data_IF_484526567675
#
_entry.id   IF_484526567675
#
_cell.length_a   1.000
_cell.length_b   1.000
_cell.length_c   1.000
_cell.angle_alpha   90.00
_cell.angle_beta   90.00
_cell.angle_gamma   90.00
#
_symmetry.space_group_name_H-M   'P 1'
#
loop_
_entity.id
_entity.type
_entity.pdbx_description
1 polymer ?
#
# COMPACT_ATOMS: atom_id res chain seq x y z
N UNK A 1 0.70 10.25 -1.51
CA UNK A 1 0.54 9.93 -3.09
C UNK A 1 1.99 10.59 -3.73
N UNK A 2 2.34 10.68 -4.42
CA UNK A 2 3.36 11.39 -5.14
C UNK A 2 2.82 11.74 -6.36
N UNK A 3 3.14 13.33 -6.98
CA UNK A 3 2.59 13.79 -8.03
C UNK A 3 3.98 14.13 -8.75
N UNK A 4 4.19 13.58 -9.94
CA UNK A 4 5.73 13.91 -10.99
C UNK A 4 5.27 15.21 -11.97
N UNK A 5 5.78 16.01 -12.10
CA UNK A 5 5.54 16.76 -13.01
C UNK A 5 6.44 16.93 -14.21
N UNK A 6 6.03 16.66 -15.77
CA UNK A 6 7.06 16.79 -16.55
C UNK A 6 6.45 18.26 -17.46
N UNK A 7 7.86 18.87 -17.96
CA UNK A 7 7.22 20.01 -18.46
C UNK A 7 7.07 19.89 -20.25
N UNK A 8 6.10 20.32 -20.53
CA UNK A 8 5.62 20.55 -21.92
C UNK A 8 6.12 21.23 -22.91
N UNK A 9 5.79 21.51 -23.97
CA UNK A 9 5.72 22.81 -24.99
C UNK A 9 4.85 24.18 -24.21
N UNK A 10 5.91 25.18 -24.50
CA UNK A 10 5.46 26.04 -23.89
C UNK A 10 5.52 26.13 -21.97
N UNK A 11 4.03 26.47 -22.20
CA UNK A 11 3.37 26.87 -20.58
C UNK A 11 2.54 25.45 -20.18
N UNK A 12 2.79 24.95 -21.04
CA UNK A 12 1.59 23.27 -20.64
C UNK A 12 2.94 22.46 -19.63
N UNK A 13 2.31 21.79 -18.31
CA UNK A 13 2.51 20.76 -17.63
C UNK A 13 2.14 19.28 -17.33
N UNK A 14 2.62 18.75 -17.80
CA UNK A 14 2.09 17.72 -17.24
C UNK A 14 1.96 16.93 -15.75
N UNK A 15 1.08 16.47 -14.99
CA UNK A 15 1.31 15.83 -13.91
C UNK A 15 1.09 14.38 -14.31
N UNK A 16 1.85 13.49 -13.50
CA UNK A 16 1.42 12.06 -13.20
C UNK A 16 1.24 11.60 -11.85
N UNK A 17 0.50 10.91 -11.60
CA UNK A 17 0.01 9.84 -10.02
C UNK A 17 -0.30 9.02 -10.33
N UNK A 18 -0.09 8.02 -9.74
CA UNK A 18 -0.49 6.27 -9.88
C UNK A 18 -0.85 6.12 -11.24
N UNK A 19 -2.18 5.47 -11.96
CA UNK A 19 -2.40 5.73 -12.85
C UNK A 19 -2.91 6.75 -14.02
N UNK A 20 -3.30 7.83 -13.32
CA UNK A 20 -3.74 9.17 -14.07
C UNK A 20 -2.88 9.97 -14.72
N UNK A 21 -3.10 10.51 -15.08
CA UNK A 21 -2.37 11.53 -16.27
C UNK A 21 -3.20 13.17 -16.35
N UNK A 22 -2.63 14.05 -15.57
CA UNK A 22 -3.48 15.42 -15.71
C UNK A 22 -2.90 16.53 -16.66
N UNK A 23 -3.13 17.05 -17.88
CA UNK A 23 -2.28 18.14 -18.18
C UNK A 23 -2.96 19.37 -18.13
N UNK A 24 -2.08 20.80 -17.79
CA UNK A 24 -2.53 22.05 -17.28
C UNK A 24 -1.87 23.05 -18.44
N UNK A 25 -2.70 23.99 -18.45
CA UNK A 25 -1.97 25.01 -19.27
C UNK A 25 -2.51 26.38 -18.90
N UNK A 26 -1.81 27.55 -19.40
CA UNK A 26 -2.12 29.02 -19.13
C UNK A 26 -2.93 29.20 -20.15
N UNK A 27 -3.94 30.25 -19.29
CA UNK A 27 -4.76 31.28 -20.17
C UNK A 27 -3.72 31.87 -20.86
N UNK A 28 -4.64 32.38 -22.28
CA UNK A 28 -4.19 33.42 -23.12
C UNK A 28 -3.07 34.80 -22.91
N UNK A 29 -3.86 35.38 -21.90
CA UNK A 29 -3.89 36.55 -20.83
C UNK A 29 -2.10 36.28 -20.51
N UNK A 30 -2.14 34.96 -20.01
CA UNK A 30 -1.00 34.84 -18.69
C UNK A 30 -0.02 34.02 -19.78
N UNK A 31 0.04 34.12 -21.28
CA UNK A 31 0.93 33.40 -22.64
C UNK A 31 0.77 31.90 -22.51
N UNK A 32 -0.11 31.93 -22.04
CA UNK A 32 -0.33 29.84 -22.36
C UNK A 32 -1.36 29.90 -24.20
N UNK A 33 -1.83 28.72 -24.30
CA UNK A 33 -2.70 28.45 -25.05
C UNK A 33 -4.21 28.56 -24.95
N UNK A 34 -4.07 28.08 -23.59
CA UNK A 34 -5.21 27.91 -22.86
C UNK A 34 -5.84 26.54 -23.36
N UNK A 35 -5.08 25.32 -23.88
CA UNK A 35 -5.48 23.75 -24.65
C UNK A 35 -5.93 23.41 -23.30
N UNK A 36 -5.68 23.49 -22.10
CA UNK A 36 -6.19 23.08 -20.68
C UNK A 36 -6.13 23.72 -19.66
N UNK A 37 -6.93 23.78 -18.65
CA UNK A 37 -7.61 24.55 -17.46
C UNK A 37 -6.18 24.25 -17.03
N UNK A 38 -5.91 26.04 -16.36
CA UNK A 38 -4.53 25.81 -15.15
C UNK A 38 -4.56 25.38 -14.02
N UNK A 39 -3.35 25.30 -13.42
CA UNK A 39 -3.60 24.63 -11.88
C UNK A 39 -4.25 25.23 -10.96
N UNK A 40 -4.62 26.17 -11.15
CA UNK A 40 -5.66 26.53 -10.21
C UNK A 40 -7.43 26.52 -10.40
N UNK A 41 -7.51 26.29 -11.86
CA UNK A 41 -8.82 26.31 -11.98
C UNK A 41 -9.18 24.59 -11.70
N UNK A 42 -8.00 23.70 -11.49
CA UNK A 42 -8.29 22.13 -11.19
C UNK A 42 -8.13 22.21 -9.72
N UNK A 43 -7.92 23.26 -9.17
CA UNK A 43 -8.13 23.47 -7.38
C UNK A 43 -9.69 23.76 -6.90
N UNK A 44 -9.89 24.71 -8.11
CA UNK A 44 -11.39 25.19 -7.61
C UNK A 44 -12.28 24.56 -8.00
N UNK A 45 -12.13 23.27 -9.48
CA UNK A 45 -13.10 22.38 -9.80
C UNK A 45 -12.95 21.45 -8.53
N UNK A 46 -11.84 20.93 -8.26
CA UNK A 46 -11.63 20.16 -7.18
C UNK A 46 -12.43 19.81 -6.20
N UNK A 47 -12.65 21.37 -5.77
CA UNK A 47 -13.74 21.30 -4.17
C UNK A 47 -15.29 21.45 -4.97
N UNK A 48 -15.68 21.78 -6.22
CA UNK A 48 -16.76 21.32 -6.84
C UNK A 48 -17.46 20.15 -6.51
N UNK A 49 -16.43 19.66 -7.10
CA UNK A 49 -16.68 17.64 -7.31
C UNK A 49 -16.77 17.57 -6.15
N UNK A 50 -15.71 17.72 -5.19
CA UNK A 50 -15.56 17.05 -3.71
C UNK A 50 -17.00 17.12 -3.32
N UNK A 51 -17.24 18.09 -3.29
CA UNK A 51 -18.98 19.32 -2.26
C UNK A 51 -20.01 17.57 -3.44
N UNK A 52 -19.84 18.00 -4.65
CA UNK A 52 -20.82 16.85 -5.69
C UNK A 52 -20.75 15.48 -5.14
N UNK A 53 -19.45 14.70 -5.10
CA UNK A 53 -19.27 13.41 -4.50
C UNK A 53 -20.20 13.47 -3.10
N UNK A 54 -19.92 13.68 -2.16
CA UNK A 54 -20.39 13.61 -1.10
C UNK A 54 -22.20 13.98 -1.12
N UNK A 55 -22.61 14.83 -1.89
CA UNK A 55 -23.89 14.80 -1.99
C UNK A 55 -24.24 13.15 -3.40
N UNK A 56 -23.58 13.08 -3.91
CA UNK A 56 -23.92 11.76 -4.71
C UNK A 56 -23.97 10.46 -3.54
N UNK A 57 -23.07 10.37 -2.90
CA UNK A 57 -22.93 9.36 -1.75
C UNK A 57 -23.88 8.93 -0.82
N UNK A 58 -24.75 10.51 -0.55
CA UNK A 58 -25.84 10.30 0.73
C UNK A 58 -26.98 10.20 -0.02
N UNK A 59 -27.28 10.78 -1.06
CA UNK A 59 -28.39 10.13 -2.33
C UNK A 59 -28.15 8.20 -2.92
N UNK A 60 -27.18 7.83 -3.24
CA UNK A 60 -26.75 6.57 -3.20
C UNK A 60 -27.68 5.93 -1.82
N UNK A 61 -27.08 6.04 -0.98
CA UNK A 61 -26.83 5.02 0.45
C UNK A 61 -28.44 5.37 0.72
N UNK A 62 -29.02 6.44 0.76
CA UNK A 62 -30.69 6.72 1.06
C UNK A 62 -32.34 6.02 -0.79
N UNK A 63 -30.67 5.74 -1.57
CA UNK A 63 -31.55 5.37 -2.86
C UNK A 63 -32.75 7.07 -2.88
N UNK A 64 -31.99 7.98 -2.84
CA UNK A 64 -32.66 9.26 -3.70
C UNK A 64 -32.01 9.41 -4.94
N UNK A 65 -32.77 9.49 -5.72
CA UNK A 65 -31.81 10.00 -7.16
C UNK A 65 -31.57 11.47 -7.32
N UNK A 66 -30.39 11.53 -7.50
CA UNK A 66 -29.41 12.75 -7.79
C UNK A 66 -30.39 13.98 -9.20
N UNK A 67 -31.39 13.09 -9.93
CA UNK A 67 -31.99 13.77 -10.80
C UNK A 67 -32.70 15.23 -10.31
N UNK A 68 -31.69 16.61 -11.27
CA UNK A 68 -32.62 17.99 -10.39
C UNK A 68 -31.78 18.71 -9.66
N UNK A 69 -30.88 17.49 -8.81
CA UNK A 69 -30.24 17.91 -7.93
C UNK A 69 -29.03 18.71 -9.24
N UNK A 70 -28.67 20.40 -8.46
CA UNK A 70 -27.47 21.01 -9.19
C UNK A 70 -26.62 21.85 -8.77
N UNK A 71 -25.52 21.64 -8.45
CA UNK A 71 -24.24 22.31 -7.50
C UNK A 71 -23.59 23.39 -8.08
N UNK A 72 -23.37 24.51 -7.61
CA UNK A 72 -22.53 25.59 -8.79
C UNK A 72 -21.39 26.03 -7.11
N UNK A 73 -20.28 26.54 -7.97
CA UNK A 73 -19.17 26.96 -6.46
C UNK A 73 -19.03 28.58 -7.80
N UNK A 74 -19.26 29.35 -6.83
CA UNK A 74 -19.17 30.36 -7.18
C UNK A 74 -17.41 31.05 -5.71
N UNK A 75 -16.55 31.53 -6.18
CA UNK A 75 -15.51 32.39 -5.92
C UNK A 75 -15.18 33.52 -5.69
N UNK A 76 -15.67 34.40 -4.14
CA UNK A 76 -15.81 35.79 -3.94
C UNK A 76 -14.16 36.16 -3.53
N UNK A 77 -13.60 37.37 -4.15
CA UNK A 77 -11.97 37.26 -4.13
C UNK A 77 -12.17 38.61 -3.25
N UNK A 78 -11.34 38.59 -2.24
CA UNK A 78 -11.02 39.84 -1.31
C UNK A 78 -10.58 40.82 -1.97
N UNK A 79 -11.19 42.49 -1.86
CA UNK A 79 -10.16 43.16 -2.77
C UNK A 79 -8.69 43.54 -2.37
N UNK A 80 -8.41 43.24 -0.95
CA UNK A 80 -6.85 43.74 -0.14
C UNK A 80 -6.07 42.39 -0.88
N UNK A 81 -6.69 41.65 -0.49
CA UNK A 81 -5.55 39.95 -0.98
C UNK A 81 -6.40 38.66 -2.19
N UNK A 82 -5.95 38.47 -3.23
CA UNK A 82 -6.57 37.98 -4.35
C UNK A 82 -6.24 36.42 -4.11
N UNK A 83 -5.48 35.96 -2.62
CA UNK A 83 -5.71 34.77 -2.39
C UNK A 83 -6.96 34.66 -1.35
N UNK A 84 -7.35 35.49 -0.54
CA UNK A 84 -8.17 35.37 0.25
C UNK A 84 -9.72 35.03 -0.08
N UNK A 85 -10.29 34.17 -0.40
CA UNK A 85 -11.69 34.16 -1.41
C UNK A 85 -12.45 33.11 -0.74
N UNK A 86 -13.89 33.28 -0.76
CA UNK A 86 -14.63 32.68 0.07
C UNK A 86 -15.24 31.95 -0.91
N UNK A 87 -14.59 30.60 -1.15
CA UNK A 87 -15.68 29.39 -2.26
C UNK A 87 -17.10 29.63 -1.86
N UNK A 88 -17.98 29.57 -2.28
CA UNK A 88 -19.28 29.44 -2.07
C UNK A 88 -20.14 28.53 -3.03
N UNK A 89 -20.10 27.21 -2.32
CA UNK A 89 -21.17 26.29 -2.72
C UNK A 89 -22.04 26.46 -2.44
N UNK A 90 -23.13 26.49 -3.87
CA UNK A 90 -24.30 26.53 -3.82
C UNK A 90 -24.85 25.11 -4.24
N UNK A 91 -26.35 24.79 -3.52
CA UNK A 91 -27.00 23.34 -4.02
C UNK A 91 -28.02 23.46 -3.90
N UNK A 92 -28.57 23.55 -5.24
CA UNK A 92 -30.27 23.52 -5.94
C UNK A 92 -31.42 21.94 -6.00
N UNK A 93 -31.69 22.02 -4.23
CA UNK A 93 -32.51 20.75 -4.17
C UNK A 93 -34.15 20.34 -4.82
N UNK A 94 -34.33 19.39 -5.36
CA UNK A 94 -35.59 19.33 -5.88
C UNK A 94 -37.09 19.03 -4.34
N UNK A 95 -38.00 20.05 -4.63
CA UNK A 95 -39.05 20.23 -3.66
C UNK A 95 -39.82 18.53 -3.25
N UNK A 96 -39.41 17.38 -4.04
CA UNK A 96 -39.70 16.28 -3.41
C UNK A 96 -38.78 15.33 -2.65
N UNK A 97 -37.56 16.03 -2.13
CA UNK A 97 -36.99 15.75 -1.33
C UNK A 97 -37.29 16.13 0.42
N UNK A 98 -37.56 15.92 1.04
CA UNK A 98 -37.67 16.02 2.35
C UNK A 98 -36.82 16.57 3.33
N UNK A 99 -37.28 17.54 4.19
CA UNK A 99 -36.64 18.14 5.19
C UNK A 99 -35.69 17.00 5.76
N UNK A 100 -35.63 16.50 6.03
CA UNK A 100 -34.51 15.71 6.87
C UNK A 100 -33.57 15.22 6.20
N UNK A 101 -33.66 14.57 5.01
CA UNK A 101 -32.61 14.35 3.55
C UNK A 101 -32.32 15.76 3.05
N UNK A 102 -32.97 17.16 2.90
CA UNK A 102 -31.79 18.47 2.65
C UNK A 102 -31.49 18.57 3.43
N UNK A 103 -31.47 18.26 5.04
CA UNK A 103 -30.55 18.87 5.99
C UNK A 103 -29.28 17.54 6.09
N UNK A 104 -29.63 16.27 5.45
CA UNK A 104 -28.41 15.44 5.41
C UNK A 104 -27.04 15.46 4.20
N UNK A 105 -28.02 16.02 3.45
CA UNK A 105 -27.16 16.36 2.07
C UNK A 105 -26.12 17.18 2.13
N UNK A 106 -27.00 18.68 2.73
CA UNK A 106 -25.82 20.09 3.09
C UNK A 106 -24.93 19.63 4.65
N UNK A 107 -25.51 18.37 5.17
CA UNK A 107 -24.47 17.59 5.89
C UNK A 107 -23.11 17.12 5.32
N UNK A 108 -23.52 16.19 4.71
CA UNK A 108 -22.69 15.11 3.71
C UNK A 108 -21.52 16.30 2.97
N UNK A 109 -21.84 17.27 2.57
CA UNK A 109 -20.93 17.71 2.13
C UNK A 109 -19.84 18.54 3.29
N UNK A 110 -20.10 18.95 4.26
CA UNK A 110 -19.83 19.23 4.95
C UNK A 110 -18.56 18.18 5.37
N UNK A 111 -18.03 16.96 4.85
CA UNK A 111 -16.80 16.04 5.40
C UNK A 111 -16.17 16.08 4.04
N UNK A 112 -16.42 17.51 2.85
CA UNK A 112 -15.40 17.46 1.79
C UNK A 112 -14.24 17.08 2.10
N UNK A 113 -13.22 16.20 1.47
CA UNK A 113 -12.11 16.49 2.21
C UNK A 113 -10.83 17.48 1.74
N UNK A 114 -11.32 18.45 0.28
CA UNK A 114 -10.77 19.19 -0.11
C UNK A 114 -11.32 20.43 0.66
N UNK A 115 -12.46 20.32 1.15
CA UNK A 115 -12.73 21.66 1.89
C UNK A 115 -12.04 21.42 3.28
N UNK A 116 -12.07 20.12 3.98
CA UNK A 116 -11.42 19.91 5.32
C UNK A 116 -9.85 20.47 5.25
N UNK A 117 -9.76 20.32 3.95
CA UNK A 117 -8.00 20.61 3.87
C UNK A 117 -7.42 21.94 3.73
N UNK A 118 -8.22 22.59 3.31
CA UNK A 118 -8.08 23.84 3.23
C UNK A 118 -8.41 24.57 4.10
N UNK A 119 -8.96 24.30 5.18
CA UNK A 119 -9.48 24.85 6.13
C UNK A 119 -8.62 24.40 7.56
N UNK A 120 -7.92 23.38 7.25
CA UNK A 120 -6.88 23.04 8.16
C UNK A 120 -5.86 23.86 7.71
N UNK A 121 -5.53 24.23 6.55
CA UNK A 121 -4.35 25.21 6.00
C UNK A 121 -3.07 24.25 5.89
N UNK A 122 -2.87 23.49 5.09
CA UNK A 122 -1.69 22.51 4.69
C UNK A 122 -0.30 23.88 4.95
N UNK A 123 0.46 23.64 5.24
CA UNK A 123 2.12 23.89 5.10
C UNK A 123 3.00 23.72 3.52
N UNK A 124 3.27 24.74 2.81
CA UNK A 124 3.67 24.36 2.17
C UNK A 124 5.32 24.60 1.99
N UNK A 125 5.85 23.39 1.96
CA UNK A 125 7.56 23.31 2.54
C UNK A 125 7.99 23.19 1.10
N UNK A 126 9.04 23.96 0.82
CA UNK A 126 9.99 24.56 -0.68
C UNK A 126 10.87 24.07 -0.30
N UNK A 127 11.64 22.40 -0.87
CA UNK A 127 12.89 22.58 -0.85
C UNK A 127 13.53 22.17 -2.12
N UNK A 128 15.12 21.96 -2.24
CA UNK A 128 16.50 21.54 -3.43
C UNK A 128 16.84 20.24 -2.88
N UNK A 129 16.51 19.84 -3.55
CA UNK A 129 17.22 18.06 -3.86
C UNK A 129 17.86 17.78 -4.95
N UNK A 130 19.02 17.07 -4.87
CA UNK A 130 19.89 16.84 -5.68
C UNK A 130 19.63 15.61 -6.77
N UNK A 131 18.39 15.02 -6.04
CA UNK A 131 17.66 13.88 -6.80
C UNK A 131 16.65 13.79 -6.27
N UNK A 132 14.97 13.43 -6.50
CA UNK A 132 13.70 13.34 -6.52
C UNK A 132 13.64 11.92 -5.55
N UNK A 133 14.45 11.06 -6.29
CA UNK A 133 14.55 9.54 -5.93
C UNK A 133 15.25 9.58 -5.17
N UNK A 134 16.15 9.81 -4.33
CA UNK A 134 16.82 9.39 -3.51
C UNK A 134 16.44 9.82 -1.86
N UNK A 135 15.16 11.03 -1.95
CA UNK A 135 15.14 11.75 -0.34
C UNK A 135 13.57 10.73 -0.14
N UNK A 136 13.79 9.47 -0.38
CA UNK A 136 12.69 8.45 0.08
C UNK A 136 11.76 8.83 1.41
N UNK A 137 12.94 9.32 2.77
CA UNK A 137 12.88 9.13 3.81
C UNK A 137 12.01 11.00 4.23
N UNK A 138 11.37 11.53 3.92
CA UNK A 138 11.45 12.53 3.87
C UNK A 138 10.04 12.97 3.92
N UNK A 139 9.09 12.00 3.22
CA UNK A 139 7.74 11.40 3.45
C UNK A 139 7.01 10.56 4.52
N UNK A 140 7.99 10.40 5.00
CA UNK A 140 7.25 9.85 6.86
C UNK A 140 7.30 11.13 8.18
N UNK A 141 7.80 11.87 7.77
CA UNK A 141 6.92 12.97 8.74
C UNK A 141 7.69 12.41 10.28
N UNK A 142 8.30 11.74 10.56
CA UNK A 142 8.97 11.11 11.81
C UNK A 142 10.53 11.74 11.65
N UNK A 143 10.80 12.69 11.68
CA UNK A 143 11.78 13.67 12.04
C UNK A 143 12.75 12.36 13.18
N UNK A 144 14.14 12.10 12.81
CA UNK A 144 14.41 10.78 13.46
C UNK A 144 15.20 11.31 14.77
N UNK A 145 14.31 12.46 15.74
CA UNK A 145 15.19 12.98 16.52
C UNK A 145 14.12 13.77 17.79
N UNK A 146 13.52 12.41 17.65
CA UNK A 146 12.34 12.34 19.26
C UNK A 146 13.69 12.03 19.43
N UNK A 147 14.47 12.66 21.21
CA UNK A 147 15.45 12.34 22.41
C UNK A 147 14.58 11.18 22.91
N UNK A 148 13.65 10.72 22.42
CA UNK A 148 12.76 9.29 23.52
C UNK A 148 12.93 8.44 23.04
N UNK A 149 13.38 7.20 23.83
CA UNK A 149 13.65 5.68 23.25
C UNK A 149 12.31 4.97 23.91
N UNK A 150 11.44 4.88 23.45
CA UNK A 150 10.41 4.38 23.64
C UNK A 150 10.61 2.52 23.50
N UNK A 151 10.43 2.18 24.75
CA UNK A 151 10.46 0.48 24.43
C UNK A 151 8.93 -0.17 24.79
N UNK A 152 8.83 -0.94 23.73
CA UNK A 152 7.44 -1.63 24.16
C UNK A 152 7.81 -3.36 24.38
N UNK A 153 7.07 -3.83 24.99
CA UNK A 153 7.34 -5.21 25.54
C UNK A 153 7.46 -6.26 24.39
N UNK A 154 8.84 -7.14 24.68
CA UNK A 154 8.79 -7.96 23.48
C UNK A 154 9.40 -7.69 22.16
N UNK A 155 9.90 -6.05 22.39
CA UNK A 155 10.87 -5.38 21.29
C UNK A 155 11.83 -5.04 21.67
N UNK A 156 13.04 -5.83 21.31
CA UNK A 156 14.65 -5.87 21.50
C UNK A 156 15.13 -4.41 21.45
N UNK A 157 14.70 -3.30 20.56
CA UNK A 157 14.70 -1.77 19.96
C UNK A 157 13.57 -0.84 20.38
N UNK A 158 13.92 0.13 20.16
CA UNK A 158 12.99 1.40 20.57
C UNK A 158 12.03 1.91 19.48
N UNK A 159 10.83 1.82 19.55
CA UNK A 159 9.83 1.89 18.39
C UNK A 159 10.36 2.88 17.25
N UNK A 160 11.29 4.17 17.53
CA UNK A 160 11.69 5.03 17.24
C UNK A 160 13.00 4.52 16.40
N UNK A 161 14.06 4.15 16.72
CA UNK A 161 15.17 3.28 16.09
C UNK A 161 14.18 2.21 15.24
N UNK A 162 13.28 1.13 15.65
CA UNK A 162 12.75 0.29 14.84
C UNK A 162 12.23 0.76 13.46
N UNK A 163 11.41 2.17 13.55
CA UNK A 163 11.16 2.70 12.70
C UNK A 163 12.53 3.24 11.29
N UNK A 164 13.43 3.80 12.31
CA UNK A 164 14.48 4.68 11.23
C UNK A 164 15.43 3.66 10.76
N UNK A 165 15.23 2.26 11.28
CA UNK A 165 16.19 1.56 10.42
C UNK A 165 15.72 0.28 9.46
N UNK A 166 14.00 0.49 9.59
CA UNK A 166 13.19 -0.37 8.67
C UNK A 166 13.22 0.73 7.68
N UNK A 167 12.83 1.99 7.44
CA UNK A 167 12.85 3.32 6.73
C UNK A 167 14.14 3.40 5.93
N UNK A 168 14.70 3.46 6.43
CA UNK A 168 16.10 3.43 5.50
C UNK A 168 16.87 2.07 4.95
N UNK A 169 16.42 0.88 4.97
CA UNK A 169 15.92 -0.85 4.67
C UNK A 169 15.43 -0.50 3.03
N UNK A 170 14.15 0.23 3.20
CA UNK A 170 13.19 0.15 2.18
C UNK A 170 13.54 1.58 0.78
N UNK A 171 14.14 2.22 1.82
CA UNK A 171 14.47 3.45 0.71
C UNK A 171 15.95 3.38 0.06
N UNK A 172 17.11 1.90 0.99
CA UNK A 172 18.12 1.80 0.20
C UNK A 172 17.90 0.68 -0.88
N UNK A 173 16.52 0.18 -0.62
CA UNK A 173 15.93 -0.74 -1.63
C UNK A 173 15.52 0.14 -2.56
N UNK A 174 15.43 1.10 -2.95
CA UNK A 174 14.75 2.42 -3.75
C UNK A 174 13.42 2.53 -3.33
N UNK A 175 12.44 1.34 -2.35
CA UNK A 175 10.94 1.68 -2.48
C UNK A 175 10.58 2.98 -1.42
N UNK A 176 9.46 3.40 -2.26
CA UNK A 176 9.55 5.09 -1.73
C UNK A 176 7.96 4.51 -0.74
N UNK A 177 7.79 4.21 0.70
CA UNK A 177 6.67 4.42 1.76
C UNK A 177 6.27 5.70 1.22
N UNK A 178 4.94 5.59 1.35
CA UNK A 178 4.07 6.96 1.69
C UNK A 178 2.78 6.08 2.90
N UNK A 179 2.27 7.46 3.83
CA UNK A 179 1.31 6.79 4.66
C UNK A 179 0.18 7.58 3.84
N UNK A 180 -0.58 6.11 3.63
CA UNK A 180 -2.11 7.04 3.37
C UNK A 180 -3.35 6.80 4.42
N UNK A 181 -3.21 6.59 5.24
CA UNK A 181 -4.25 6.31 6.31
C UNK A 181 -3.77 6.63 7.84
N UNK A 182 -4.18 7.52 8.53
CA UNK A 182 -4.03 6.86 9.91
C UNK A 182 -5.54 6.72 10.65
N UNK A 183 -5.30 5.79 11.76
CA UNK A 183 -6.88 5.52 12.37
C UNK A 183 -6.59 5.75 13.82
N UNK A 184 -7.03 6.69 14.35
CA UNK A 184 -7.15 5.95 15.71
C UNK A 184 -8.48 6.30 16.92
N UNK A 185 -9.20 5.61 16.62
CA UNK A 185 -10.82 5.17 16.90
C UNK A 185 -11.00 5.10 18.56
N UNK A 186 -10.29 4.56 19.49
CA UNK A 186 -10.53 4.84 20.97
C UNK A 186 -9.19 5.04 21.36
N UNK A 187 -8.68 5.33 22.87
CA UNK A 187 -7.33 5.28 23.45
C UNK A 187 -6.90 4.43 23.24
N UNK A 188 -5.28 4.57 22.78
CA UNK A 188 -4.18 3.47 22.69
C UNK A 188 -5.01 2.21 21.46
N UNK A 189 -5.55 2.53 20.76
CA UNK A 189 -5.92 1.70 19.45
C UNK A 189 -5.87 2.37 18.18
N UNK A 190 -4.19 2.49 17.59
CA UNK A 190 -3.84 3.14 16.53
C UNK A 190 -3.59 1.77 14.99
N UNK A 191 -4.32 2.37 13.75
CA UNK A 191 -3.88 1.57 12.96
C UNK A 191 -3.33 2.75 11.44
N UNK A 192 -2.33 2.02 10.64
CA UNK A 192 -1.63 3.43 9.37
C UNK A 192 -2.08 1.90 8.54
N UNK A 193 -2.40 2.57 7.04
CA UNK A 193 -2.21 2.15 6.16
C UNK A 193 -1.17 2.45 5.34
N UNK A 194 -0.21 2.20 4.87
CA UNK A 194 1.17 2.43 4.08
C UNK A 194 1.35 1.50 2.56
N UNK A 195 1.66 2.47 1.66
CA UNK A 195 2.05 1.51 0.29
C UNK A 195 3.26 1.91 0.01
N UNK A 196 3.99 1.88 -0.97
CA UNK A 196 5.28 2.11 -2.30
C UNK A 196 4.03 3.27 -2.72
N UNK A 197 4.67 3.79 -3.08
CA UNK A 197 4.30 5.50 -4.12
C UNK A 197 4.69 5.24 -5.52
N UNK A 198 5.52 4.28 -6.03
CA UNK A 198 5.67 3.80 -7.46
C UNK A 198 4.86 1.91 -7.98
N UNK A 199 4.43 1.32 -6.43
CA UNK A 199 3.67 0.02 -6.48
C UNK A 199 2.62 0.04 -5.83
N UNK A 200 1.61 0.86 -5.84
CA UNK A 200 0.60 1.10 -5.12
C UNK A 200 0.09 -0.39 -4.79
N UNK A 201 0.13 -1.35 -5.39
CA UNK A 201 -0.77 -2.67 -5.18
C UNK A 201 0.68 -3.10 -4.33
N UNK A 202 1.49 -2.70 -3.47
CA UNK A 202 2.22 -2.97 -2.49
C UNK A 202 2.17 -2.48 -1.52
N UNK A 203 1.35 -2.94 -0.28
CA UNK A 203 1.14 -2.61 1.02
C UNK A 203 0.99 -3.10 1.87
N UNK A 204 1.00 -2.67 2.87
CA UNK A 204 0.90 -3.34 4.75
C UNK A 204 -0.46 -2.56 5.48
N UNK A 205 0.05 -3.00 6.70
CA UNK A 205 -1.35 -2.20 7.66
C UNK A 205 -1.03 -2.44 9.34
N UNK A 206 -0.47 -1.08 9.67
CA UNK A 206 0.32 -1.32 10.66
C UNK A 206 -0.66 -1.43 11.97
N UNK A 207 -0.94 -2.11 13.21
CA UNK A 207 -1.62 -1.48 14.42
C UNK A 207 -0.66 -1.71 15.54
N UNK A 208 -1.15 -0.51 16.36
CA UNK A 208 -0.10 -0.66 17.48
C UNK A 208 -0.82 0.51 18.86
N UNK A 209 -0.56 0.87 19.94
CA UNK A 209 -1.08 0.89 21.00
C UNK A 209 -0.52 2.58 21.55
N UNK A 210 0.21 2.89 20.11
CA UNK A 210 0.74 4.07 19.89
C UNK A 210 0.51 4.78 18.55
N UNK A 211 0.72 5.98 17.61
CA UNK A 211 1.00 6.32 16.37
C UNK A 211 2.34 5.53 15.62
N UNK A 212 3.26 5.75 16.71
CA UNK A 212 5.11 4.91 16.18
C UNK A 212 4.97 3.90 16.60
N UNK A 213 4.24 2.92 17.34
CA UNK A 213 4.31 1.31 16.94
C UNK A 213 3.24 0.81 16.27
N UNK A 214 1.97 1.43 16.04
CA UNK A 214 1.19 0.91 14.50
C UNK A 214 2.51 1.10 13.28
N UNK A 215 3.07 2.62 13.03
CA UNK A 215 3.80 2.32 11.68
C UNK A 215 5.22 1.37 11.88
N UNK A 216 5.87 1.35 12.94
CA UNK A 216 6.81 0.40 13.20
C UNK A 216 5.93 -1.41 13.20
N UNK A 217 5.24 -1.36 13.28
CA UNK A 217 4.19 -2.66 12.48
C UNK A 217 4.19 -2.66 11.30
N UNK A 218 3.60 -1.62 10.54
CA UNK A 218 3.74 -1.39 9.05
C UNK A 218 4.55 -1.73 8.28
N UNK A 219 5.87 -0.95 8.82
CA UNK A 219 7.23 -1.39 8.25
C UNK A 219 8.03 -2.40 8.34
N UNK A 220 7.27 -3.18 9.49
CA UNK A 220 7.61 -4.69 9.65
C UNK A 220 7.14 -5.48 8.46
N UNK A 221 5.71 -5.46 9.03
CA UNK A 221 5.12 -6.60 7.74
C UNK A 221 5.40 -5.98 6.37
N UNK A 222 5.68 -4.89 5.95
CA UNK A 222 6.20 -4.67 4.94
C UNK A 222 7.44 -5.32 3.99
N UNK A 223 8.15 -5.39 5.09
CA UNK A 223 9.45 -6.00 4.67
C UNK A 223 9.29 -7.41 5.02
N UNK A 224 8.95 -8.13 5.77
CA UNK A 224 8.29 -9.29 5.97
C UNK A 224 7.06 -9.63 4.52
N UNK A 225 6.56 -9.10 4.41
CA UNK A 225 5.97 -9.47 2.92
C UNK A 225 6.93 -9.14 1.42
N UNK A 226 7.89 -8.22 1.69
CA UNK A 226 8.95 -8.25 0.36
C UNK A 226 9.68 -9.28 0.66
N UNK A 227 10.38 -9.81 2.11
CA UNK A 227 11.47 -11.10 2.07
C UNK A 227 10.95 -12.67 1.77
N UNK A 228 9.47 -12.46 1.80
CA UNK A 228 9.27 -13.82 1.49
C UNK A 228 8.14 -13.77 -0.15
N UNK A 229 8.74 -13.00 -0.80
CA UNK A 229 7.45 -12.34 -2.38
C UNK A 229 5.91 -12.15 -2.07
N UNK A 230 5.61 -12.40 -0.90
CA UNK A 230 4.22 -12.47 -0.90
C UNK A 230 3.59 -11.50 -1.25
N UNK A 231 3.97 -10.20 -1.90
CA UNK A 231 2.75 -9.54 -2.65
C UNK A 231 2.68 -9.75 -3.83
N UNK A 232 3.31 -10.83 -4.88
CA UNK A 232 3.08 -11.52 -5.95
C UNK A 232 3.05 -13.15 -5.90
N UNK A 233 2.83 -13.27 -4.83
CA UNK A 233 2.96 -14.75 -4.60
C UNK A 233 1.82 -15.59 -5.50
N UNK A 234 0.60 -14.67 -5.46
CA UNK A 234 -0.66 -15.60 -6.34
C UNK A 234 -0.61 -14.70 -7.87
N UNK A 235 0.26 -14.29 -8.42
CA UNK A 235 0.87 -13.91 -9.55
C UNK A 235 1.50 -14.29 -10.63
N UNK A 236 1.63 -15.00 -12.25
CA UNK A 236 2.25 -15.41 -12.06
C UNK A 236 3.07 -14.09 -13.07
N UNK A 237 4.37 -14.66 -12.90
CA UNK A 237 5.73 -13.45 -13.01
C UNK A 237 6.04 -13.19 -14.62
N UNK A 238 5.65 -14.13 -15.79
CA UNK A 238 6.16 -14.08 -16.83
C UNK A 238 7.23 -14.59 -17.37
N UNK A 239 7.25 -14.82 -18.50
CA UNK A 239 8.12 -15.78 -19.26
C UNK A 239 9.80 -15.94 -19.10
N UNK A 240 9.89 -14.39 -19.14
CA UNK A 240 11.04 -13.89 -18.66
C UNK A 240 11.90 -13.71 -17.49
N UNK A 241 11.07 -14.00 -16.28
CA UNK A 241 11.49 -14.23 -15.07
C UNK A 241 11.42 -15.72 -14.96
N UNK A 242 10.98 -15.87 -15.55
CA UNK A 242 10.28 -17.92 -14.99
C UNK A 242 11.85 -19.01 -15.87
N UNK A 243 12.57 -17.88 -16.85
CA UNK A 243 13.86 -18.57 -17.22
C UNK A 243 14.86 -17.60 -16.68
N UNK A 244 14.95 -16.77 -16.13
CA UNK A 244 15.99 -16.87 -14.88
C UNK A 244 16.64 -17.84 -14.47
N UNK A 245 18.21 -17.73 -14.18
CA UNK A 245 18.49 -18.59 -12.83
C UNK A 245 18.12 -19.21 -11.98
N UNK A 246 17.52 -18.07 -11.49
CA UNK A 246 16.49 -18.60 -10.10
C UNK A 246 15.13 -17.52 -10.38
N UNK A 247 14.28 -17.83 -10.00
CA UNK A 247 12.72 -17.61 -9.70
C UNK A 247 12.21 -16.69 -8.32
N UNK A 248 12.91 -17.62 -7.42
CA UNK A 248 12.10 -16.68 -5.90
C UNK A 248 13.37 -16.54 -5.42
N UNK A 249 14.52 -17.45 -5.09
CA UNK A 249 15.98 -17.25 -4.47
C UNK A 249 17.03 -17.46 -4.93
N UNK A 250 17.97 -17.12 -5.10
CA UNK A 250 19.34 -18.03 -5.38
C UNK A 250 19.45 -18.89 -4.91
N UNK A 251 19.02 -19.11 -3.68
CA UNK A 251 19.48 -21.09 -2.72
C UNK A 251 17.95 -21.69 -3.31
N UNK A 252 17.35 -21.94 -4.30
CA UNK A 252 16.57 -22.54 -4.49
C UNK A 252 16.58 -23.79 -5.36
N UNK A 253 16.20 -24.78 -5.72
CA UNK A 253 16.54 -26.20 -6.31
C UNK A 253 15.09 -26.55 -7.10
N UNK A 254 15.16 -26.98 -8.53
CA UNK A 254 14.39 -27.06 -9.40
C UNK A 254 14.74 -28.24 -9.58
N UNK A 255 13.48 -29.50 -9.62
CA UNK A 255 13.39 -30.97 -9.89
C UNK A 255 12.32 -31.01 -10.61
N UNK A 256 13.19 -31.84 -11.87
CA UNK A 256 12.32 -32.06 -12.77
C UNK A 256 11.29 -33.87 -12.37
N UNK A 257 10.15 -33.83 -12.90
CA UNK A 257 9.23 -34.63 -12.77
C UNK A 257 9.64 -36.30 -12.53
N UNK A 258 9.77 -36.80 -11.93
CA UNK A 258 9.94 -38.38 -12.79
C UNK A 258 9.31 -38.68 -13.49
N UNK A 259 9.83 -40.24 -14.54
CA UNK A 259 9.55 -40.72 -15.08
C UNK A 259 8.28 -41.19 -14.16
N UNK A 260 6.79 -41.15 -15.22
CA UNK A 260 5.73 -41.44 -14.23
C UNK A 260 4.95 -40.67 -13.11
N UNK A 261 5.03 -39.58 -13.28
CA UNK A 261 4.85 -38.17 -12.64
C UNK A 261 4.99 -38.47 -10.96
N UNK A 262 5.82 -38.79 -10.55
CA UNK A 262 6.09 -39.23 -9.19
C UNK A 262 6.99 -38.02 -8.49
N UNK A 263 6.74 -37.89 -7.40
CA UNK A 263 7.92 -37.01 -6.67
C UNK A 263 9.16 -37.31 -6.57
N UNK A 264 10.08 -36.76 -6.85
CA UNK A 264 11.29 -36.66 -6.38
C UNK A 264 11.78 -36.89 -5.41
N UNK A 265 13.17 -37.40 -5.02
CA UNK A 265 13.25 -38.11 -3.73
C UNK A 265 14.12 -36.90 -3.27
N UNK A 266 14.49 -35.99 -3.62
CA UNK A 266 15.16 -34.75 -3.03
C UNK A 266 14.08 -33.86 -2.46
N UNK A 267 12.93 -33.67 -2.51
CA UNK A 267 12.05 -32.62 -2.04
C UNK A 267 11.05 -33.60 -0.90
N UNK A 268 10.68 -32.50 0.23
CA UNK A 268 10.10 -33.22 1.43
C UNK A 268 10.82 -34.04 1.98
N UNK A 269 10.55 -34.52 3.46
CA UNK A 269 10.77 -35.67 4.40
C UNK A 269 10.25 -36.69 4.64
N UNK A 270 10.16 -37.41 5.17
CA UNK A 270 9.45 -38.88 5.56
C UNK A 270 8.26 -38.31 6.21
N UNK A 271 8.45 -37.29 7.43
CA UNK A 271 7.30 -36.64 8.02
C UNK A 271 6.65 -35.56 7.32
N UNK A 272 6.91 -34.82 6.64
CA UNK A 272 6.07 -34.11 5.36
C UNK A 272 5.31 -35.04 4.53
N UNK A 273 5.98 -36.12 3.66
CA UNK A 273 5.22 -36.79 2.60
C UNK A 273 4.21 -37.59 3.76
N UNK A 274 4.30 -37.94 4.73
CA UNK A 274 3.08 -38.39 5.66
C UNK A 274 2.30 -37.40 5.79
N UNK A 275 2.42 -36.53 5.41
CA UNK A 275 1.08 -35.07 5.73
C UNK A 275 0.31 -35.07 4.64
N UNK A 276 1.71 -34.57 3.65
CA UNK A 276 0.74 -34.25 2.19
C UNK A 276 0.55 -35.24 0.97
N UNK A 277 1.31 -35.95 1.50
CA UNK A 277 0.93 -37.72 0.50
C UNK A 277 0.86 -38.91 1.24
N UNK A 278 -0.11 -39.06 2.47
CA UNK A 278 -0.50 -40.28 3.00
C UNK A 278 -0.92 -41.42 2.11
N UNK A 279 -1.66 -40.97 1.24
CA UNK A 279 -2.53 -42.22 0.19
C UNK A 279 -1.31 -42.41 -0.87
N UNK A 280 -0.31 -41.50 -1.47
CA UNK A 280 0.55 -41.72 -2.26
C UNK A 280 -0.30 -41.28 -3.44
N UNK A 281 -0.62 -40.29 -3.36
CA UNK A 281 -1.70 -39.80 -4.40
C UNK A 281 -1.03 -38.81 -5.49
N UNK A 282 0.03 -37.42 -4.60
CA UNK A 282 0.48 -36.33 -4.77
C UNK A 282 1.38 -36.73 -5.76
N UNK A 283 1.01 -35.76 -7.20
CA UNK A 283 1.76 -35.78 -8.07
C UNK A 283 2.70 -34.93 -8.09
N UNK A 284 4.05 -34.78 -8.92
CA UNK A 284 5.02 -34.06 -9.27
C UNK A 284 4.10 -32.38 -10.44
N UNK A 285 3.47 -33.06 -11.34
CA UNK A 285 2.25 -31.88 -12.00
C UNK A 285 1.90 -31.07 -11.19
N UNK A 286 1.69 -31.37 -9.89
CA UNK A 286 0.40 -30.78 -9.16
C UNK A 286 1.55 -29.78 -8.74
N UNK A 287 2.48 -29.73 -8.31
CA UNK A 287 3.42 -28.87 -7.90
C UNK A 287 4.06 -28.04 -8.36
N UNK A 288 3.95 -27.70 -9.51
CA UNK A 288 4.42 -26.73 -10.50
C UNK A 288 3.75 -25.14 -9.25
N UNK A 289 4.79 -24.16 -9.29
CA UNK A 289 4.41 -23.37 -8.53
C UNK A 289 3.57 -22.14 -9.67
N UNK A 290 2.61 -21.09 -9.58
CA UNK A 290 2.23 -20.22 -9.85
C UNK A 290 2.92 -19.31 -10.55
N UNK A 291 4.19 -18.94 -9.98
CA UNK A 291 5.23 -17.64 -10.31
C UNK A 291 5.74 -17.80 -11.36
N UNK A 292 6.28 -19.40 -11.62
CA UNK A 292 7.23 -19.21 -13.02
C UNK A 292 6.29 -19.82 -13.93
N UNK A 293 5.33 -20.96 -13.30
CA UNK A 293 4.36 -21.55 -14.21
C UNK A 293 4.91 -22.51 -15.55
N UNK A 294 6.46 -22.73 -15.15
CA UNK A 294 7.60 -23.40 -16.03
C UNK A 294 7.96 -24.90 -15.75
N UNK A 295 6.58 -25.59 -16.49
CA UNK A 295 6.03 -27.01 -16.47
C UNK A 295 7.79 -27.82 -16.41
N UNK A 296 8.35 -27.45 -17.91
CA UNK A 296 9.57 -27.77 -18.30
C UNK A 296 10.40 -27.94 -17.19
N UNK A 297 11.00 -26.73 -16.43
CA UNK A 297 11.76 -26.74 -15.70
C UNK A 297 11.97 -27.37 -13.94
N UNK A 298 10.10 -27.75 -14.53
CA UNK A 298 9.99 -28.92 -12.75
C UNK A 298 9.43 -28.17 -11.45
N UNK A 299 9.46 -29.04 -10.74
CA UNK A 299 9.25 -28.17 -9.57
C UNK A 299 9.92 -27.54 -8.33
N UNK A 300 9.95 -26.17 -8.57
CA UNK A 300 10.50 -25.00 -7.48
C UNK A 300 10.44 -25.59 -5.63
N UNK A 301 11.58 -25.73 -5.34
CA UNK A 301 11.72 -26.09 -3.81
C UNK A 301 12.46 -24.92 -3.09
N UNK A 302 12.29 -24.59 -2.18
CA UNK A 302 13.05 -23.83 -1.04
C UNK A 302 13.59 -24.64 0.15
N UNK A 303 14.52 -24.09 0.78
CA UNK A 303 15.37 -24.61 1.83
C UNK A 303 14.40 -24.16 2.88
N UNK A 304 13.76 -25.12 3.81
CA UNK A 304 13.70 -24.90 5.33
C UNK A 304 14.50 -25.85 6.24
N UNK A 305 15.21 -25.00 7.07
CA UNK A 305 16.12 -25.95 8.41
C UNK A 305 14.68 -26.41 9.44
N UNK A 306 15.19 -27.73 9.19
CA UNK A 306 14.43 -28.56 10.51
C UNK A 306 14.91 -28.24 11.92
N UNK A 307 13.99 -27.64 13.21
CA UNK A 307 14.60 -27.52 14.18
C UNK A 307 15.48 -28.63 14.83
N UNK A 308 14.49 -29.93 14.68
CA UNK A 308 14.99 -30.91 15.62
C UNK A 308 16.30 -31.47 15.85
N UNK A 309 16.95 -31.19 14.30
CA UNK A 309 17.97 -32.14 13.92
C UNK A 309 19.00 -31.04 13.05
N UNK A 310 18.61 -30.01 12.78
CA UNK A 310 19.61 -28.91 12.14
C UNK A 310 19.52 -29.38 10.13
N UNK A 311 18.89 -30.28 9.97
CA UNK A 311 18.72 -30.47 8.21
C UNK A 311 18.33 -29.62 7.37
N UNK A 312 19.02 -29.39 5.94
CA UNK A 312 17.63 -28.86 5.54
C UNK A 312 16.52 -29.77 4.66
N UNK A 313 15.59 -29.24 4.65
CA UNK A 313 14.38 -30.25 3.86
C UNK A 313 14.18 -28.47 2.66
N UNK A 314 14.10 -29.43 1.49
CA UNK A 314 13.55 -28.36 0.50
C UNK A 314 11.96 -29.02 0.35
N UNK A 315 11.47 -27.42 -0.05
CA UNK A 315 9.78 -27.38 0.37
C UNK A 315 9.38 -26.92 -0.89
N UNK A 316 8.26 -27.49 -1.38
CA UNK A 316 7.91 -27.14 -2.92
C UNK A 316 6.91 -25.80 -2.31
N UNK A 317 7.65 -24.96 -3.52
CA UNK A 317 6.63 -23.10 -3.25
C UNK A 317 5.41 -23.56 -3.63
N UNK A 318 4.79 -24.19 -4.29
CA UNK A 318 3.57 -24.85 -4.67
C UNK A 318 2.89 -25.27 -3.13
N UNK A 319 3.26 -26.06 -2.36
CA UNK A 319 2.67 -26.03 -1.03
C UNK A 319 2.83 -24.93 -0.03
N UNK A 320 3.72 -24.29 -0.25
CA UNK A 320 4.12 -23.18 0.50
C UNK A 320 2.74 -22.67 0.52
N UNK A 321 2.52 -21.56 -0.94
CA UNK A 321 1.72 -20.55 -1.11
C UNK A 321 0.12 -21.57 -0.99
N UNK A 322 0.04 -22.45 -1.41
CA UNK A 322 -0.99 -22.90 -1.43
C UNK A 322 -2.11 -23.36 -0.03
N UNK A 323 -0.90 -23.79 1.35
CA UNK A 323 -1.72 -24.23 2.55
C UNK A 323 -1.00 -23.42 3.54
N UNK A 324 0.23 -22.08 3.53
CA UNK A 324 0.24 -21.50 4.14
C UNK A 324 0.28 -20.13 4.43
N UNK A 325 -0.07 -19.63 3.13
CA UNK A 325 -0.10 -18.19 2.68
C UNK A 325 0.83 -17.46 3.52
N UNK A 326 0.23 -16.41 4.22
CA UNK A 326 1.10 -15.47 4.88
C UNK A 326 1.59 -15.92 6.20
N UNK A 327 1.05 -17.16 7.29
CA UNK A 327 1.14 -17.44 8.12
C UNK A 327 2.33 -18.26 8.51
N UNK A 328 2.87 -17.27 9.79
CA UNK A 328 4.13 -17.49 10.30
C UNK A 328 5.22 -17.10 9.21
N UNK A 329 4.63 -15.83 8.70
CA UNK A 329 6.30 -14.97 8.12
C UNK A 329 6.02 -13.97 9.30
N UNK A 330 7.62 -13.39 9.50
CA UNK A 330 7.98 -12.18 10.66
C UNK A 330 8.99 -11.52 9.96
N UNK A 331 8.77 -10.29 11.01
CA UNK A 331 10.45 -9.71 10.32
C UNK A 331 10.10 -8.88 12.20
N UNK A 332 11.78 -8.26 12.16
CA UNK A 332 11.74 -8.42 13.90
C UNK A 332 13.01 -7.61 13.63
N UNK A 333 13.17 -6.65 14.55
CA UNK A 333 14.56 -5.78 14.63
C UNK A 333 16.00 -7.23 14.65
N UNK A 334 15.25 -8.19 15.73
CA UNK A 334 16.45 -9.76 15.99
C UNK A 334 16.06 -10.65 15.21
N UNK A 335 16.68 -11.37 15.00
CA UNK A 335 16.47 -13.06 14.48
C UNK A 335 15.46 -13.59 15.52
N UNK A 336 15.66 -13.56 17.07
CA UNK A 336 15.09 -14.04 18.18
C UNK A 336 13.58 -13.11 18.14
N UNK A 337 13.60 -12.09 17.73
CA UNK A 337 12.34 -11.07 18.05
C UNK A 337 11.59 -11.41 16.74
N UNK A 338 11.72 -12.15 15.84
CA UNK A 338 11.15 -12.32 14.42
C UNK A 338 11.07 -13.90 14.68
N UNK A 339 11.01 -14.59 15.39
CA UNK A 339 10.98 -15.78 15.39
C UNK A 339 10.19 -16.49 16.75
N UNK A 340 9.97 -15.48 17.56
CA UNK A 340 9.37 -15.39 19.00
C UNK A 340 8.05 -14.79 17.72
N UNK A 341 7.70 -13.94 17.73
CA UNK A 341 6.88 -13.15 16.65
C UNK A 341 5.80 -14.44 15.68
N UNK A 342 6.42 -15.07 15.07
CA UNK A 342 5.91 -16.22 14.11
C UNK A 342 5.93 -17.31 14.59
N UNK A 343 6.70 -17.75 15.56
CA UNK A 343 5.78 -19.10 16.37
C UNK A 343 4.40 -18.36 17.20
N UNK A 344 4.58 -17.15 17.77
CA UNK A 344 3.20 -16.77 18.73
C UNK A 344 2.09 -16.74 17.29
N UNK A 345 2.06 -16.21 16.30
CA UNK A 345 1.18 -16.22 15.48
C UNK A 345 0.64 -17.54 14.61
N UNK A 346 1.89 -18.37 14.51
CA UNK A 346 1.29 -19.89 14.07
C UNK A 346 0.52 -20.54 15.64
N UNK A 347 0.79 -20.14 16.73
CA UNK A 347 0.08 -20.07 18.00
C UNK A 347 -1.36 -19.50 17.98
N UNK A 348 -1.66 -18.33 17.45
CA UNK A 348 -2.53 -17.60 17.18
C UNK A 348 -3.75 -18.31 16.38
N UNK A 349 -3.38 -18.61 15.46
CA UNK A 349 -4.11 -19.06 14.22
C UNK A 349 -4.45 -21.07 14.30
N UNK A 350 -3.49 -21.32 14.63
CA UNK A 350 -3.98 -22.94 15.41
C UNK A 350 -4.81 -23.23 16.91
N UNK A 351 -4.75 -22.04 17.41
CA UNK A 351 -5.94 -21.84 18.48
C UNK A 351 -7.60 -21.54 17.96
N UNK A 352 -7.24 -20.52 17.54
CA UNK A 352 -8.52 -19.85 16.68
C UNK A 352 -9.39 -20.25 16.16
#
# INVERSE_FOLDING_TARGET
>A
MEIRVNFLDKLRLEARFDDFTVVTDQPIRYKGDASAPSPFDYFLASSALCAGYFVKLYCDTRKISTDNIRLSQNNVVDPGNRYKQILKIQVELPHEINEADRRGILRSIERCSVKRVVQEGPDFIIEEVDQLNGDAQSLLELHPLSKTNTFIAGKDFPVEQTIANMSTILSDLGIKIEIVSWRNLVPNVWSVHIRDAHSPLCFTNGKGATKESSLASALGEYIERLANNHFYSQYFWGESIADLDFVHYPNERWSKPLVNNLLPSNILDEYCLKVYDPEGELRSTHLIDTNSGNIDRGICSIPFLRQSDGKEVYFPINLLENLYASNGMSAGNTLAEAQVQCLSEIFERAVK
#
